data_IF_515202357280
#
_entry.id   IF_515202357280
#
_cell.length_a   1.000
_cell.length_b   1.000
_cell.length_c   1.000
_cell.angle_alpha   90.00
_cell.angle_beta   90.00
_cell.angle_gamma   90.00
#
_symmetry.space_group_name_H-M   'P 1'
#
loop_
_entity.id
_entity.type
_entity.pdbx_description
1 polymer ?
#
# COMPACT_ATOMS: atom_id res chain seq x y z
N UNK A 1 -22.21 -5.26 -11.01
CA UNK A 1 -22.07 -3.98 -12.19
C UNK A 1 -21.00 -2.92 -11.48
N UNK A 2 -20.03 -3.43 -12.18
CA UNK A 2 -18.69 -2.09 -11.48
C UNK A 2 -18.80 -0.94 -12.04
N UNK A 3 -19.35 0.22 -11.51
CA UNK A 3 -19.35 1.23 -11.45
C UNK A 3 -18.16 2.11 -12.10
N UNK A 4 -18.25 2.47 -13.43
CA UNK A 4 -16.71 3.46 -13.81
C UNK A 4 -15.99 4.08 -12.74
N UNK A 5 -14.98 4.33 -12.23
CA UNK A 5 -14.48 4.63 -11.59
C UNK A 5 -14.24 6.57 -11.95
N UNK A 6 -14.79 7.50 -11.97
CA UNK A 6 -14.12 8.74 -12.54
C UNK A 6 -13.21 9.15 -12.50
N UNK A 7 -12.87 9.96 -13.39
CA UNK A 7 -11.21 10.73 -13.71
C UNK A 7 -10.75 11.16 -11.99
N UNK A 8 -11.91 12.11 -11.43
CA UNK A 8 -12.04 12.43 -9.70
C UNK A 8 -11.80 11.13 -8.73
N UNK A 9 -11.85 10.16 -8.84
CA UNK A 9 -11.93 9.26 -7.90
C UNK A 9 -10.56 8.49 -8.23
N UNK A 10 -9.97 8.76 -9.54
CA UNK A 10 -8.82 7.67 -9.78
C UNK A 10 -7.94 8.98 -9.02
N UNK A 11 -8.04 10.37 -9.34
CA UNK A 11 -6.91 11.10 -9.09
C UNK A 11 -7.02 11.46 -6.99
N UNK A 12 -8.19 11.19 -6.58
CA UNK A 12 -8.27 10.94 -5.02
C UNK A 12 -7.21 9.93 -4.64
N UNK A 13 -7.69 8.93 -5.12
CA UNK A 13 -6.84 7.31 -4.86
C UNK A 13 -5.53 7.76 -4.99
N UNK A 14 -5.11 8.41 -6.15
CA UNK A 14 -3.56 8.92 -5.95
C UNK A 14 -3.26 9.55 -5.22
N UNK A 15 -3.74 10.27 -4.86
CA UNK A 15 -3.25 11.39 -3.77
C UNK A 15 -3.13 10.79 -2.29
N UNK A 16 -4.09 10.06 -2.35
CA UNK A 16 -3.97 9.00 -1.16
C UNK A 16 -3.31 7.87 -0.73
N UNK A 17 -2.61 7.11 -2.38
CA UNK A 17 -1.55 6.87 -2.27
C UNK A 17 -0.17 7.43 -2.45
N UNK A 18 -0.12 8.41 -2.36
CA UNK A 18 0.67 9.87 -2.34
C UNK A 18 1.31 10.05 -0.90
N UNK A 19 0.11 10.30 -0.19
CA UNK A 19 0.43 10.57 1.01
C UNK A 19 1.35 9.59 1.99
N UNK A 20 1.55 8.51 1.31
CA UNK A 20 2.18 7.40 1.68
C UNK A 20 3.57 7.42 0.51
N UNK A 21 3.67 7.78 -0.44
CA UNK A 21 5.22 8.60 -1.26
C UNK A 21 4.73 10.02 -1.98
N UNK A 22 5.53 11.20 -1.60
CA UNK A 22 6.03 12.52 -2.22
C UNK A 22 6.04 12.03 -3.63
N UNK A 23 6.97 11.14 -3.64
CA UNK A 23 7.76 11.46 -5.12
C UNK A 23 6.78 10.37 -6.17
N UNK A 24 5.41 10.04 -5.76
CA UNK A 24 4.60 9.59 -6.79
C UNK A 24 4.24 11.09 -7.89
N UNK A 25 4.12 12.28 -6.98
CA UNK A 25 3.64 13.45 -7.67
C UNK A 25 4.39 13.55 -8.99
N UNK A 26 5.65 13.33 -8.81
CA UNK A 26 6.97 13.30 -9.31
C UNK A 26 6.47 13.20 -11.57
N UNK A 27 5.84 11.50 -11.73
CA UNK A 27 5.20 11.10 -12.47
C UNK A 27 4.16 11.89 -13.16
N UNK A 28 3.53 12.47 -12.22
CA UNK A 28 1.86 13.61 -12.50
C UNK A 28 2.09 14.90 -12.29
N UNK A 29 2.91 15.98 -12.10
CA UNK A 29 3.25 16.85 -12.44
C UNK A 29 5.16 17.03 -12.11
N UNK A 30 5.35 16.64 -12.83
CA UNK A 30 6.93 17.52 -13.41
C UNK A 30 7.34 18.80 -13.19
N UNK A 31 7.63 18.68 -11.70
CA UNK A 31 8.40 19.84 -11.92
C UNK A 31 9.55 20.02 -12.74
N UNK A 32 9.68 21.18 -13.78
CA UNK A 32 10.45 21.39 -14.53
C UNK A 32 12.10 21.47 -14.39
N UNK A 33 12.60 22.13 -15.81
CA UNK A 33 13.73 21.31 -15.33
C UNK A 33 14.78 22.08 -14.46
N UNK A 34 15.76 21.52 -13.27
CA UNK A 34 16.77 21.77 -13.07
C UNK A 34 17.36 21.65 -13.64
N UNK A 35 18.45 22.52 -14.22
CA UNK A 35 19.44 22.91 -15.25
C UNK A 35 20.86 22.63 -14.17
N UNK A 36 21.12 20.74 -13.99
CA UNK A 36 22.44 20.76 -13.14
C UNK A 36 23.06 19.49 -14.23
N UNK A 37 24.12 20.93 -15.23
CA UNK A 37 24.80 20.41 -16.31
C UNK A 37 26.10 19.94 -15.66
N UNK A 38 26.23 18.13 -16.28
CA UNK A 38 27.71 17.94 -15.86
C UNK A 38 27.59 16.93 -14.88
N UNK A 39 27.65 15.22 -15.12
CA UNK A 39 28.64 14.02 -16.07
C UNK A 39 27.99 13.39 -16.21
N UNK A 40 28.23 12.74 -17.76
CA UNK A 40 28.45 11.35 -17.82
C UNK A 40 28.45 10.63 -17.47
N UNK A 41 28.24 9.20 -16.99
CA UNK A 41 28.51 7.69 -16.70
C UNK A 41 27.62 6.85 -15.39
N UNK A 42 27.66 5.95 -16.15
CA UNK A 42 26.86 4.72 -15.69
C UNK A 42 27.29 3.98 -14.30
N UNK A 43 26.72 4.04 -13.67
CA UNK A 43 27.07 2.71 -12.34
C UNK A 43 27.53 3.87 -11.01
N UNK A 44 26.35 3.63 -10.25
CA UNK A 44 26.57 3.99 -8.69
C UNK A 44 25.32 4.22 -7.64
N UNK A 45 24.57 3.64 -7.06
CA UNK A 45 24.20 3.76 -5.31
C UNK A 45 25.60 4.85 -4.80
N UNK A 46 25.78 5.92 -5.15
CA UNK A 46 26.42 6.81 -3.72
C UNK A 46 25.80 7.93 -3.28
N UNK A 47 25.25 8.29 -2.27
CA UNK A 47 25.89 9.13 -1.89
C UNK A 47 26.88 9.98 -1.30
N UNK A 48 26.93 11.22 -1.55
CA UNK A 48 28.46 12.11 -1.56
C UNK A 48 28.08 13.92 -1.61
N UNK A 49 27.97 13.66 -0.10
CA UNK A 49 28.46 14.87 0.89
C UNK A 49 28.22 14.32 1.98
N UNK A 50 29.54 14.84 2.55
CA UNK A 50 29.49 14.58 4.34
C UNK A 50 30.23 13.58 5.38
N UNK A 51 31.21 13.07 4.49
CA UNK A 51 31.96 12.73 5.91
C UNK A 51 32.07 12.81 7.10
N UNK A 52 31.45 12.06 7.89
CA UNK A 52 31.39 12.15 9.80
C UNK A 52 31.45 10.87 9.51
N UNK A 53 32.64 10.32 10.77
CA UNK A 53 32.50 9.02 11.50
C UNK A 53 31.10 8.40 12.08
N UNK A 54 29.83 8.45 11.64
CA UNK A 54 28.71 7.91 11.98
C UNK A 54 28.50 6.82 11.46
N UNK A 55 28.96 5.78 10.81
CA UNK A 55 28.72 4.88 9.75
C UNK A 55 28.45 3.26 11.28
N UNK A 56 27.96 3.57 11.92
CA UNK A 56 27.58 2.48 13.11
C UNK A 56 26.42 2.55 13.91
N UNK A 57 25.63 3.10 13.34
CA UNK A 57 23.74 2.41 13.71
C UNK A 57 22.89 2.58 12.56
N UNK A 58 22.68 1.25 12.02
CA UNK A 58 21.57 1.99 10.96
C UNK A 58 20.87 2.46 11.21
N UNK A 59 20.45 3.94 11.05
CA UNK A 59 18.98 4.86 11.60
C UNK A 59 17.65 3.72 11.24
N UNK A 60 16.89 4.14 12.24
CA UNK A 60 15.50 2.93 11.70
C UNK A 60 14.79 3.94 10.59
N UNK A 61 14.44 3.22 9.15
CA UNK A 61 13.16 3.63 8.30
C UNK A 61 12.58 4.52 9.00
N UNK A 62 12.11 5.69 8.01
CA UNK A 62 11.08 6.42 8.18
C UNK A 62 9.80 6.04 8.70
N UNK A 63 9.38 6.02 9.70
CA UNK A 63 7.67 5.48 9.75
C UNK A 63 6.80 4.99 8.71
N UNK A 64 6.52 6.41 8.13
CA UNK A 64 5.96 5.98 6.33
C UNK A 64 6.40 5.24 5.52
N UNK A 65 8.13 5.02 5.33
CA UNK A 65 8.47 4.17 4.49
C UNK A 65 8.36 2.90 4.83
N UNK A 66 8.26 2.64 6.39
CA UNK A 66 8.61 1.31 7.03
C UNK A 66 6.76 0.62 6.77
N UNK A 67 5.87 1.85 7.23
CA UNK A 67 4.86 1.60 6.76
C UNK A 67 4.11 1.00 5.34
N UNK A 68 4.82 1.64 4.45
CA UNK A 68 4.65 1.17 3.14
C UNK A 68 5.25 -0.06 2.78
N UNK A 69 6.38 -0.49 3.04
CA UNK A 69 6.87 -1.78 3.06
C UNK A 69 6.46 -3.15 3.68
N UNK A 70 5.40 -2.42 4.79
CA UNK A 70 4.93 -3.43 5.86
C UNK A 70 3.42 -3.66 4.83
N UNK A 71 3.07 -2.88 4.21
CA UNK A 71 1.60 -3.23 3.26
C UNK A 71 1.82 -3.85 2.41
N UNK A 72 3.04 -3.16 1.16
CA UNK A 72 3.05 -4.37 0.30
C UNK A 72 3.46 -5.79 0.55
N UNK A 73 4.69 -6.03 1.82
CA UNK A 73 4.68 -7.52 2.22
C UNK A 73 3.51 -8.06 2.79
N UNK A 74 2.62 -7.29 3.58
CA UNK A 74 1.35 -8.14 3.35
C UNK A 74 0.61 -8.40 2.21
N UNK A 75 0.54 -7.33 1.18
CA UNK A 75 -0.45 -7.75 -0.33
C UNK A 75 0.28 -9.16 -0.57
N UNK A 76 2.00 -9.11 -0.82
CA UNK A 76 2.45 -9.97 -0.73
C UNK A 76 1.94 -11.34 -0.61
N UNK A 77 2.22 -11.31 0.33
CA UNK A 77 1.98 -13.02 1.66
C UNK A 77 1.05 -12.89 0.87
N UNK A 78 -0.56 -12.15 1.67
CA UNK A 78 -2.25 -12.63 1.30
C UNK A 78 -2.10 -13.35 -0.11
N UNK A 79 -1.32 -12.73 -1.70
CA UNK A 79 -1.84 -12.86 -2.56
C UNK A 79 -0.68 -14.17 -3.18
N UNK A 80 0.49 -14.36 -2.29
CA UNK A 80 1.16 -15.81 -2.40
C UNK A 80 -0.08 -16.45 -1.84
N UNK A 81 -0.18 -16.58 -0.36
CA UNK A 81 -1.30 -17.68 -0.11
C UNK A 81 -2.43 -17.80 -0.78
N UNK A 82 -2.96 -16.99 -1.56
CA UNK A 82 -4.31 -17.18 -2.12
C UNK A 82 -4.35 -17.66 -2.97
N UNK A 83 -3.00 -17.80 -3.61
CA UNK A 83 -2.87 -18.36 -5.45
C UNK A 83 -2.52 -19.89 -4.99
N UNK A 84 -1.79 -20.54 -3.91
CA UNK A 84 -1.09 -21.22 -3.32
C UNK A 84 -2.35 -22.19 -3.20
N UNK A 85 -3.69 -21.29 -1.90
CA UNK A 85 -4.38 -22.20 -1.62
C UNK A 85 -5.29 -22.35 -3.00
N UNK A 86 -5.48 -21.29 -3.82
CA UNK A 86 -6.47 -22.08 -5.14
C UNK A 86 -5.94 -23.21 -6.10
N UNK A 87 -4.24 -22.96 -5.76
CA UNK A 87 -3.71 -23.94 -6.60
C UNK A 87 -4.20 -25.32 -5.83
N UNK A 88 -4.24 -25.57 -4.55
CA UNK A 88 -3.86 -26.99 -3.78
C UNK A 88 -5.72 -26.46 -3.78
N UNK A 89 -6.69 -26.16 -5.06
CA UNK A 89 -7.81 -26.31 -4.62
C UNK A 89 -8.74 -25.94 -3.40
N UNK A 90 -8.58 -25.32 -2.65
CA UNK A 90 -9.13 -24.31 -1.65
C UNK A 90 -9.86 -22.91 -2.92
N UNK A 91 -10.50 -22.44 -1.98
CA UNK A 91 -11.34 -21.19 -2.51
C UNK A 91 -10.15 -20.08 -1.59
N UNK A 92 -9.33 -19.43 -2.98
CA UNK A 92 -9.01 -18.18 -2.64
C UNK A 92 -9.74 -16.90 -1.77
N UNK A 93 -10.67 -17.20 -2.04
CA UNK A 93 -11.94 -16.18 -1.69
C UNK A 93 -12.04 -15.71 -0.41
N UNK A 94 -12.09 -16.87 0.60
CA UNK A 94 -12.15 -16.84 2.06
C UNK A 94 -10.71 -15.94 2.45
N UNK A 95 -9.43 -16.58 1.88
CA UNK A 95 -8.65 -15.65 2.54
C UNK A 95 -8.62 -14.46 2.33
N UNK A 96 -9.07 -14.26 0.83
CA UNK A 96 -9.23 -12.55 0.07
C UNK A 96 -10.25 -11.71 1.04
N UNK A 97 -11.21 -12.36 1.50
CA UNK A 97 -12.37 -11.72 2.10
C UNK A 97 -12.15 -11.43 3.99
N UNK A 98 -11.21 -12.64 4.36
CA UNK A 98 -10.87 -12.38 5.65
C UNK A 98 -10.33 -10.95 5.55
N UNK A 99 -9.00 -10.71 4.64
CA UNK A 99 -8.47 -9.32 4.25
C UNK A 99 -9.09 -8.71 3.85
N UNK A 100 -10.21 -8.38 3.22
CA UNK A 100 -11.01 -7.62 3.09
C UNK A 100 -11.98 -7.12 4.20
N UNK A 101 -12.10 -8.08 5.28
CA UNK A 101 -12.75 -7.36 6.52
C UNK A 101 -11.92 -7.01 7.73
N UNK A 102 -10.47 -7.91 7.78
CA UNK A 102 -9.41 -6.93 8.29
C UNK A 102 -9.44 -5.56 8.26
N UNK A 103 -9.10 -5.07 6.28
CA UNK A 103 -8.89 -4.04 6.18
C UNK A 103 -9.60 -2.77 5.78
N UNK A 104 -10.98 -3.06 5.58
CA UNK A 104 -12.06 -2.58 5.47
C UNK A 104 -12.83 -2.73 6.52
N UNK A 105 -12.62 -1.92 8.11
CA UNK A 105 -13.26 -2.50 8.94
C UNK A 105 -14.57 -1.54 9.34
N UNK A 106 -15.41 -2.08 9.63
CA UNK A 106 -17.18 -1.67 9.50
C UNK A 106 -16.99 -0.89 11.11
N UNK A 107 -17.44 0.58 11.21
CA UNK A 107 -18.12 1.01 12.32
C UNK A 107 -18.38 0.32 13.76
N UNK A 108 -18.00 0.51 15.07
CA UNK A 108 -17.01 1.17 15.54
C UNK A 108 -15.88 1.24 14.86
N UNK A 109 -15.09 -0.20 14.55
CA UNK A 109 -14.09 -0.33 14.56
C UNK A 109 -13.33 0.21 13.27
N UNK A 110 -13.01 1.80 13.69
CA UNK A 110 -11.80 2.81 12.36
C UNK A 110 -10.62 2.27 12.28
N UNK A 111 -9.62 1.39 13.13
CA UNK A 111 -8.43 1.48 12.91
C UNK A 111 -8.34 -0.19 12.52
N UNK A 112 -7.28 -0.18 11.27
CA UNK A 112 -7.27 -1.22 10.55
C UNK A 112 -7.02 -2.54 11.96
N UNK A 113 -7.23 -3.55 11.84
CA UNK A 113 -6.93 -4.27 13.61
C UNK A 113 -5.28 -4.81 12.52
N UNK A 114 -4.38 -3.99 12.34
CA UNK A 114 -2.84 -4.61 12.16
C UNK A 114 -2.00 -4.73 13.32
N UNK A 115 -1.38 -6.41 13.69
CA UNK A 115 -1.52 -7.71 12.70
C UNK A 115 -2.35 -8.68 13.45
N UNK A 116 -3.78 -8.70 13.16
CA UNK A 116 -4.39 -9.73 12.93
C UNK A 116 -3.93 -10.98 12.44
N UNK A 117 -3.83 -11.16 11.84
CA UNK A 117 -3.58 -12.67 10.93
C UNK A 117 -2.51 -11.78 9.69
N UNK A 118 -1.98 -11.03 9.11
CA UNK A 118 -1.06 -10.09 8.43
C UNK A 118 -1.00 -8.96 8.38
N UNK A 119 0.89 -8.97 8.09
CA UNK A 119 1.68 -9.81 7.65
C UNK A 119 2.41 -10.76 8.81
N UNK A 120 2.68 -12.17 8.88
CA UNK A 120 3.05 -12.78 9.49
C UNK A 120 4.49 -12.72 10.96
N UNK A 121 4.86 -12.92 11.41
CA UNK A 121 5.18 -12.64 13.17
C UNK A 121 5.89 -11.21 13.00
N UNK A 122 5.25 -10.38 13.47
CA UNK A 122 6.09 -9.24 14.03
C UNK A 122 7.32 -9.13 15.06
N UNK A 123 8.11 -8.50 15.02
CA UNK A 123 9.21 -8.65 15.98
C UNK A 123 8.32 -8.31 16.95
N UNK A 124 8.57 -9.03 18.58
CA UNK A 124 8.25 -8.70 19.70
C UNK A 124 8.54 -7.78 20.34
N UNK A 125 7.53 -6.80 21.03
CA UNK A 125 8.06 -5.45 21.35
C UNK A 125 8.62 -4.25 20.97
N UNK A 126 8.47 -4.23 19.27
CA UNK A 126 7.81 -3.34 17.83
C UNK A 126 6.42 -2.70 18.26
N UNK A 127 6.71 -1.68 17.83
CA UNK A 127 5.29 -0.81 17.69
C UNK A 127 5.05 -0.95 16.07
N UNK A 128 3.68 -1.29 15.52
CA UNK A 128 3.44 -1.37 14.19
C UNK A 128 3.71 -0.16 13.59
N UNK A 129 4.31 -0.51 12.49
CA UNK A 129 4.32 1.11 11.47
C UNK A 129 2.89 1.86 11.64
N UNK A 130 1.75 1.53 11.93
CA UNK A 130 0.31 1.55 11.93
C UNK A 130 0.48 2.53 12.90
N UNK A 131 1.01 2.63 14.02
CA UNK A 131 0.61 2.58 15.06
C UNK A 131 1.77 4.21 15.47
N UNK A 132 2.80 4.03 14.31
CA UNK A 132 3.80 5.51 14.30
C UNK A 132 3.22 6.01 13.29
N UNK A 133 2.14 6.42 12.88
CA UNK A 133 1.93 7.20 11.87
C UNK A 133 0.13 7.28 12.60
N UNK A 134 0.03 8.70 12.41
CA UNK A 134 -1.40 8.92 13.58
C UNK A 134 -2.78 8.40 12.67
N UNK A 135 -3.24 7.59 13.41
CA UNK A 135 -4.32 6.66 12.91
C UNK A 135 -5.56 7.09 12.42
N UNK A 136 -6.04 8.37 12.22
CA UNK A 136 -7.06 9.02 11.27
C UNK A 136 -6.43 9.38 9.93
N UNK A 137 -5.35 9.07 9.41
CA UNK A 137 -4.58 9.69 8.40
C UNK A 137 -4.83 8.46 7.86
N UNK A 138 -4.11 7.63 8.09
CA UNK A 138 -3.59 6.48 7.81
C UNK A 138 -3.99 5.33 6.93
N UNK A 139 -5.20 4.82 7.56
CA UNK A 139 -6.27 3.60 7.33
C UNK A 139 -6.86 3.93 5.54
N UNK A 140 -7.17 5.13 5.39
CA UNK A 140 -7.29 5.64 3.45
C UNK A 140 -6.01 5.26 2.65
N UNK A 141 -4.96 5.70 3.57
CA UNK A 141 -3.81 5.50 2.53
C UNK A 141 -3.36 4.14 2.46
N UNK A 142 -3.27 3.65 3.33
CA UNK A 142 -3.00 2.17 3.62
C UNK A 142 -3.83 1.18 2.56
N UNK A 143 -5.27 1.54 2.31
CA UNK A 143 -6.45 0.78 1.27
C UNK A 143 -6.25 0.93 0.42
N UNK A 144 -5.65 2.32 0.16
CA UNK A 144 -5.80 2.43 -1.00
C UNK A 144 -3.92 2.28 -1.74
N UNK A 145 -3.11 1.60 -0.78
CA UNK A 145 -2.12 1.40 -1.32
C UNK A 145 -1.91 -0.03 -1.53
N UNK A 146 -3.16 -0.48 -0.48
CA UNK A 146 -3.35 -2.27 -0.69
C UNK A 146 -4.32 -2.12 -1.80
N UNK A 147 -5.44 -1.82 -2.41
CA UNK A 147 -6.02 -1.61 -3.07
C UNK A 147 -5.37 -1.77 -5.08
N UNK A 148 -4.28 -0.57 -4.95
CA UNK A 148 -3.56 -0.53 -6.19
C UNK A 148 -2.56 -2.09 -6.50
N UNK A 149 -1.88 -2.41 -5.21
CA UNK A 149 -1.37 -3.85 -5.31
C UNK A 149 -1.75 -5.02 -5.54
N UNK A 150 -3.37 -4.66 -4.88
CA UNK A 150 -4.17 -6.53 -5.22
C UNK A 150 -4.18 -6.00 -7.00
N UNK A 151 -5.22 -5.07 -7.17
CA UNK A 151 -5.37 -4.68 -8.98
C UNK A 151 -4.40 -5.21 -9.31
N UNK A 152 -3.08 -4.79 -8.75
CA UNK A 152 -1.46 -5.45 -10.20
C UNK A 152 -2.01 -7.22 -10.02
N UNK A 153 -2.33 -7.79 -9.26
CA UNK A 153 -2.53 -9.05 -8.58
C UNK A 153 -3.74 -8.92 -9.71
N UNK A 154 -4.61 -9.27 -10.23
CA UNK A 154 -5.63 -8.57 -10.63
C UNK A 154 -5.78 -8.79 -12.19
N UNK A 155 -5.19 -7.62 -12.26
CA UNK A 155 -4.48 -8.02 -14.11
C UNK A 155 -3.55 -8.41 -14.45
N UNK A 156 -2.81 -9.24 -13.47
CA UNK A 156 -1.31 -10.21 -14.05
C UNK A 156 -1.98 -11.46 -14.16
N UNK A 157 -3.06 -11.61 -13.56
CA UNK A 157 -3.46 -13.50 -13.09
C UNK A 157 -3.81 -13.82 -14.60
N UNK A 158 -3.59 -14.91 -15.04
CA UNK A 158 -4.30 -15.24 -16.06
C UNK A 158 -5.87 -16.24 -15.96
N UNK A 159 -5.99 -16.64 -14.51
CA UNK A 159 -7.39 -17.48 -14.07
C UNK A 159 -8.29 -16.57 -13.80
N UNK A 160 -9.16 -16.38 -14.85
CA UNK A 160 -10.29 -15.27 -14.49
C UNK A 160 -11.16 -15.29 -13.26
N UNK A 161 -11.26 -16.41 -12.81
CA UNK A 161 -12.13 -16.30 -11.54
C UNK A 161 -10.65 -16.01 -10.47
N UNK A 162 -9.25 -16.54 -10.38
CA UNK A 162 -8.73 -15.66 -9.18
C UNK A 162 -8.76 -14.33 -9.28
N UNK A 163 -8.09 -13.69 -10.55
CA UNK A 163 -8.25 -12.23 -11.25
C UNK A 163 -9.48 -12.00 -10.54
N UNK A 164 -10.50 -11.73 -11.28
CA UNK A 164 -11.76 -11.36 -10.32
C UNK A 164 -12.06 -11.57 -8.93
N UNK A 165 -11.50 -12.10 -8.05
CA UNK A 165 -11.87 -11.81 -6.78
C UNK A 165 -10.93 -11.26 -6.14
N UNK A 166 -9.73 -11.05 -6.84
CA UNK A 166 -8.74 -9.80 -6.33
C UNK A 166 -8.84 -8.87 -6.94
N UNK A 167 -9.25 -8.48 -8.33
CA UNK A 167 -10.37 -7.16 -8.01
C UNK A 167 -11.35 -6.64 -7.50
N UNK A 168 -12.19 -7.41 -7.02
CA UNK A 168 -13.43 -7.50 -5.95
C UNK A 168 -12.63 -6.85 -5.08
N UNK A 169 -11.49 -7.43 -4.23
CA UNK A 169 -10.82 -6.90 -2.78
C UNK A 169 -10.39 -5.49 -3.12
N UNK A 170 -9.59 -5.36 -4.68
CA UNK A 170 -8.90 -3.85 -4.77
C UNK A 170 -10.30 -3.19 -4.79
N UNK A 171 -11.22 -3.04 -5.60
CA UNK A 171 -12.54 -2.06 -5.48
C UNK A 171 -13.42 -1.93 -3.84
N UNK A 172 -13.27 -3.10 -3.40
CA UNK A 172 -13.39 -2.86 -2.01
C UNK A 172 -12.81 -1.71 -1.24
N UNK A 173 -11.78 -1.77 -1.02
CA UNK A 173 -10.40 -1.70 -0.41
C UNK A 173 -10.16 0.03 -1.03
N UNK A 174 -10.50 0.43 -2.57
CA UNK A 174 -10.58 1.81 -3.19
C UNK A 174 -11.85 2.19 -2.48
N UNK A 175 -13.33 1.98 -2.50
CA UNK A 175 -14.46 2.20 -1.83
C UNK A 175 -14.25 2.66 -0.45
N UNK A 176 -13.90 2.33 0.48
CA UNK A 176 -13.19 2.13 1.68
C UNK A 176 -12.64 3.86 1.93
N UNK A 177 -11.33 3.44 1.06
CA UNK A 177 -10.63 4.59 1.34
C UNK A 177 -11.09 5.98 0.67
N UNK A 178 -12.01 5.89 -0.20
CA UNK A 178 -13.08 7.08 -0.96
C UNK A 178 -13.72 7.46 0.46
N UNK A 179 -14.59 6.25 0.78
CA UNK A 179 -15.85 6.75 1.98
C UNK A 179 -15.05 7.54 3.13
N UNK A 180 -13.98 6.88 3.91
CA UNK A 180 -13.22 7.91 4.89
C UNK A 180 -12.90 8.90 4.36
N UNK A 181 -12.29 9.37 3.21
CA UNK A 181 -11.84 10.67 2.91
C UNK A 181 -12.66 11.65 2.56
N UNK A 182 -13.92 11.40 3.09
CA UNK A 182 -15.09 12.44 2.50
C UNK A 182 -15.49 12.99 3.44
N UNK A 183 -15.66 12.00 4.72
CA UNK A 183 -16.28 12.11 6.01
C UNK A 183 -15.06 13.17 6.98
N UNK A 184 -14.27 13.66 6.40
CA UNK A 184 -13.54 14.84 7.43
C UNK A 184 -13.87 15.98 6.36
N UNK A 185 -14.62 15.93 6.06
CA UNK A 185 -15.36 17.33 5.11
C UNK A 185 -16.00 18.30 5.86
N UNK A 186 -16.75 17.71 6.80
CA UNK A 186 -17.73 18.18 7.84
C UNK A 186 -17.93 19.00 9.07
#
# INVERSE_FOLDING_TARGET
>A
MASPISASQTARIVRLAARVRPEMWDAINPHGPVFAAGVAGVAGVRSLDGGSAVALNPQPLPPREQLRIAVLQTVKGVAETAIGAHQGGRDAREILQAVGDDMCPTPPHVKIPWPKNWPGPWPPGEPFPIDLVGPQYVTPAVQAVAGLAFQGYADNIADGKLSAVFGELADRLFGAALHESGSDSG
#
